data_IF_686982940346
#
_entry.id   IF_686982940346
#
_cell.length_a   1.000
_cell.length_b   1.000
_cell.length_c   1.000
_cell.angle_alpha   90.00
_cell.angle_beta   90.00
_cell.angle_gamma   90.00
#
_symmetry.space_group_name_H-M   'P 1'
#
loop_
_entity.id
_entity.type
_entity.pdbx_description
1 polymer ?
#
# COMPACT_ATOMS: atom_id res chain seq x y z
N UNK A 1 -23.44 24.91 -27.49
CA UNK A 1 -22.75 23.71 -28.27
C UNK A 1 -22.61 22.78 -27.33
N UNK A 2 -22.75 21.05 -27.96
CA UNK A 2 -22.27 19.99 -27.15
C UNK A 2 -21.61 19.12 -27.87
N UNK A 3 -20.69 18.69 -27.24
CA UNK A 3 -19.50 17.70 -28.43
C UNK A 3 -19.74 16.72 -27.66
N UNK A 4 -20.73 15.44 -28.42
CA UNK A 4 -20.70 14.19 -28.30
C UNK A 4 -19.22 13.09 -29.10
N UNK A 5 -18.81 12.53 -28.37
CA UNK A 5 -17.83 11.18 -28.79
C UNK A 5 -18.34 9.83 -28.23
N UNK A 6 -17.69 8.88 -28.98
CA UNK A 6 -17.75 7.40 -28.65
C UNK A 6 -16.60 6.91 -28.17
N UNK A 7 -16.04 6.47 -27.17
CA UNK A 7 -14.65 6.15 -26.91
C UNK A 7 -14.79 4.55 -26.80
N UNK A 8 -14.14 3.69 -27.79
CA UNK A 8 -14.42 2.46 -27.38
C UNK A 8 -12.98 1.65 -27.41
N UNK A 9 -12.41 1.08 -25.90
CA UNK A 9 -11.00 0.72 -25.74
C UNK A 9 -11.30 -0.85 -26.32
N UNK A 10 -10.20 -1.33 -27.61
CA UNK A 10 -9.81 -2.51 -27.94
C UNK A 10 -8.62 -3.00 -27.25
N UNK A 11 -9.03 -4.43 -26.40
CA UNK A 11 -8.05 -4.98 -26.30
C UNK A 11 -7.10 -5.81 -27.08
N UNK A 12 -6.00 -5.45 -27.26
CA UNK A 12 -5.12 -6.32 -29.14
C UNK A 12 -5.23 -7.56 -28.24
N UNK A 13 -4.35 -7.73 -27.54
CA UNK A 13 -3.97 -8.65 -26.70
C UNK A 13 -4.60 -9.79 -26.42
N UNK A 14 -6.22 -10.14 -26.68
CA UNK A 14 -7.40 -11.09 -26.41
C UNK A 14 -8.11 -11.47 -27.56
N UNK A 15 -7.51 -11.11 -29.23
CA UNK A 15 -8.34 -11.29 -30.10
C UNK A 15 -9.12 -10.62 -30.66
N UNK A 16 -9.98 -9.21 -29.28
CA UNK A 16 -10.68 -8.40 -29.65
C UNK A 16 -11.87 -9.33 -29.23
N UNK A 17 -11.70 -10.14 -28.68
CA UNK A 17 -12.56 -11.20 -27.62
C UNK A 17 -14.08 -10.77 -26.69
N UNK A 18 -13.09 -9.71 -25.86
CA UNK A 18 -13.65 -9.47 -24.94
C UNK A 18 -13.55 -8.08 -24.65
N UNK A 19 -14.53 -6.92 -25.38
CA UNK A 19 -14.55 -5.77 -25.00
C UNK A 19 -14.62 -5.26 -23.45
N UNK A 20 -13.67 -4.27 -23.24
CA UNK A 20 -13.37 -3.95 -21.64
C UNK A 20 -14.65 -2.93 -22.04
N UNK A 21 -15.60 -3.52 -20.77
CA UNK A 21 -16.91 -2.42 -20.97
C UNK A 21 -16.57 -1.17 -20.40
N UNK A 22 -16.76 -0.24 -20.74
CA UNK A 22 -16.11 1.29 -19.72
C UNK A 22 -17.54 2.64 -20.28
N UNK A 23 -18.08 2.25 -19.22
CA UNK A 23 -19.84 3.09 -18.57
C UNK A 23 -18.67 4.82 -18.31
N UNK A 24 -18.63 5.32 -19.34
CA UNK A 24 -18.48 6.87 -18.73
C UNK A 24 -20.12 7.46 -18.50
N UNK A 25 -20.67 7.82 -17.94
CA UNK A 25 -21.65 8.57 -17.94
C UNK A 25 -21.18 9.93 -18.26
N UNK A 26 -21.88 10.29 -18.33
CA UNK A 26 -21.64 12.43 -19.14
C UNK A 26 -21.48 13.27 -17.58
N UNK A 27 -20.24 13.78 -17.55
CA UNK A 27 -19.11 13.91 -16.91
C UNK A 27 -18.80 15.29 -17.09
N UNK A 28 -18.50 16.17 -16.29
CA UNK A 28 -17.93 17.33 -16.28
C UNK A 28 -16.39 17.39 -17.25
N UNK A 29 -15.98 17.98 -18.70
CA UNK A 29 -14.79 17.96 -19.26
C UNK A 29 -14.02 19.04 -18.61
N UNK A 30 -12.46 18.70 -18.15
CA UNK A 30 -11.96 19.89 -17.99
C UNK A 30 -10.84 20.10 -18.54
N UNK A 31 -10.08 20.61 -19.05
CA UNK A 31 -8.92 20.52 -20.13
C UNK A 31 -8.05 21.58 -19.60
N UNK A 32 -6.58 20.93 -20.47
CA UNK A 32 -5.56 22.29 -20.31
C UNK A 32 -5.06 22.06 -21.69
N UNK A 33 -4.94 23.48 -22.34
CA UNK A 33 -4.75 23.61 -23.40
C UNK A 33 -2.78 23.86 -23.15
N UNK A 34 -2.50 23.36 -24.68
CA UNK A 34 -0.62 23.16 -24.44
C UNK A 34 -0.10 25.06 -24.89
N UNK A 35 0.92 25.00 -24.41
CA UNK A 35 1.48 26.41 -24.01
C UNK A 35 2.30 26.98 -25.56
N UNK A 36 2.80 25.84 -25.40
CA UNK A 36 4.06 26.22 -26.37
C UNK A 36 3.76 24.54 -27.36
N UNK A 37 4.67 24.27 -28.50
CA UNK A 37 4.62 22.93 -29.12
C UNK A 37 5.32 21.80 -28.69
N UNK A 38 6.21 21.75 -27.84
CA UNK A 38 6.87 20.89 -26.75
C UNK A 38 5.50 20.45 -25.51
N UNK A 39 4.68 21.04 -25.43
CA UNK A 39 3.83 21.14 -24.21
C UNK A 39 2.95 20.16 -24.72
N UNK A 40 2.25 19.55 -23.80
CA UNK A 40 0.81 18.51 -23.58
C UNK A 40 -0.16 19.09 -23.31
N UNK A 41 -1.41 19.18 -24.26
CA UNK A 41 -2.61 19.53 -24.40
C UNK A 41 -3.55 18.19 -23.29
N UNK A 42 -4.05 18.42 -22.34
CA UNK A 42 -5.17 17.51 -21.87
C UNK A 42 -6.15 17.61 -21.74
N UNK A 43 -7.07 16.68 -22.17
CA UNK A 43 -8.96 16.61 -22.02
C UNK A 43 -8.94 15.54 -20.73
N UNK A 44 -9.70 16.01 -19.82
CA UNK A 44 -9.85 15.01 -18.55
C UNK A 44 -11.27 14.91 -17.95
N UNK A 45 -11.65 13.57 -17.95
CA UNK A 45 -13.33 13.65 -17.38
C UNK A 45 -13.03 12.78 -15.78
N UNK A 46 -13.45 13.29 -15.18
CA UNK A 46 -13.36 12.87 -13.56
C UNK A 46 -14.67 12.39 -13.17
N UNK A 47 -15.40 11.46 -12.83
CA UNK A 47 -16.93 11.19 -12.08
C UNK A 47 -16.55 10.12 -11.13
N UNK A 48 -17.31 10.93 -10.34
CA UNK A 48 -17.72 10.14 -8.71
C UNK A 48 -18.96 9.42 -8.69
N UNK A 49 -18.42 8.23 -8.80
CA UNK A 49 -19.99 7.04 -8.80
C UNK A 49 -20.30 7.11 -7.25
N UNK A 50 -21.77 6.44 -7.16
CA UNK A 50 -22.03 6.16 -5.97
C UNK A 50 -21.99 5.35 -5.09
N UNK A 51 -21.21 4.23 -5.31
CA UNK A 51 -20.27 3.46 -5.02
C UNK A 51 -18.89 3.86 -4.11
N UNK A 52 -18.95 5.06 -4.41
CA UNK A 52 -17.44 5.58 -4.06
C UNK A 52 -16.05 5.83 -4.44
N UNK A 53 -16.64 5.31 -5.88
CA UNK A 53 -15.49 5.04 -6.97
C UNK A 53 -15.05 6.76 -7.70
N UNK A 54 -13.62 6.77 -8.09
CA UNK A 54 -13.44 8.00 -8.54
C UNK A 54 -12.75 7.69 -9.64
N UNK A 55 -13.39 7.74 -10.71
CA UNK A 55 -13.46 7.44 -12.06
C UNK A 55 -12.42 8.58 -12.94
N UNK A 56 -11.25 8.69 -13.30
CA UNK A 56 -10.46 9.42 -14.06
C UNK A 56 -9.97 9.18 -15.35
N UNK A 57 -10.65 9.87 -16.49
CA UNK A 57 -10.11 9.56 -17.55
C UNK A 57 -9.52 10.52 -18.35
N UNK A 58 -8.39 10.70 -19.13
CA UNK A 58 -7.56 11.73 -19.83
C UNK A 58 -6.81 10.66 -20.69
N UNK A 59 -7.36 11.78 -21.67
CA UNK A 59 -6.63 12.21 -23.06
C UNK A 59 -5.89 13.26 -23.13
N UNK A 60 -4.33 12.97 -23.83
CA UNK A 60 -3.04 13.61 -23.33
C UNK A 60 -3.17 13.38 -25.31
N UNK A 61 -2.60 14.79 -25.47
CA UNK A 61 -2.40 15.38 -27.09
C UNK A 61 -0.97 15.84 -27.36
N UNK A 62 -0.43 15.40 -28.31
CA UNK A 62 0.69 16.64 -28.54
C UNK A 62 0.32 17.18 -30.03
N UNK A 63 1.29 18.44 -30.24
CA UNK A 63 1.91 18.48 -31.76
C UNK A 63 2.52 18.00 -32.18
N UNK A 64 2.56 17.57 -33.37
CA UNK A 64 3.41 16.25 -34.16
C UNK A 64 3.53 17.67 -35.55
N UNK A 65 4.58 17.35 -36.22
CA UNK A 65 4.56 17.78 -37.85
C UNK A 65 4.65 16.27 -38.44
N UNK A 66 3.08 15.94 -39.28
CA UNK A 66 3.22 15.27 -39.62
C UNK A 66 3.10 15.34 -41.41
N UNK A 67 3.89 14.64 -42.66
CA UNK A 67 3.70 14.52 -43.84
C UNK A 67 2.48 14.22 -44.51
N UNK A 68 1.98 15.76 -44.67
CA UNK A 68 0.67 15.46 -45.33
C UNK A 68 0.96 15.73 -47.05
N UNK A 69 0.28 14.83 -47.73
CA UNK A 69 1.51 14.95 -49.25
C UNK A 69 2.80 15.21 -49.59
N UNK A 70 3.14 16.11 -49.55
CA UNK A 70 4.39 16.69 -49.71
C UNK A 70 4.75 17.90 -48.85
N UNK A 71 3.79 18.65 -47.80
CA UNK A 71 4.03 19.32 -46.53
C UNK A 71 3.99 19.21 -45.54
N UNK A 72 5.29 19.49 -44.57
CA UNK A 72 4.88 19.14 -42.74
C UNK A 72 3.91 20.32 -42.76
N UNK A 73 2.64 19.40 -42.13
CA UNK A 73 1.97 20.23 -41.35
C UNK A 73 1.71 19.78 -39.90
N UNK A 74 1.69 20.69 -39.08
CA UNK A 74 1.27 21.01 -37.58
C UNK A 74 0.03 20.20 -37.31
N UNK A 75 -0.41 18.66 -36.62
CA UNK A 75 -1.71 18.08 -36.19
C UNK A 75 -1.34 17.72 -34.71
N UNK A 76 -2.47 18.03 -34.20
CA UNK A 76 -2.80 17.39 -32.87
C UNK A 76 -2.52 16.07 -32.84
N UNK A 77 -1.96 15.28 -32.48
CA UNK A 77 -2.14 13.40 -32.20
C UNK A 77 -2.36 13.40 -31.00
N UNK A 78 -3.17 12.29 -30.49
CA UNK A 78 -3.64 11.95 -29.80
C UNK A 78 -2.14 10.70 -29.00
N UNK A 79 -1.46 11.59 -27.98
CA UNK A 79 -0.23 10.90 -27.97
C UNK A 79 -0.25 10.24 -26.45
N UNK A 80 -1.37 10.03 -25.79
CA UNK A 80 -1.95 8.80 -24.48
C UNK A 80 -3.15 8.89 -24.49
N UNK A 81 -3.85 7.77 -23.91
CA UNK A 81 -4.91 7.79 -23.03
C UNK A 81 -4.66 6.71 -21.71
N UNK A 82 -5.24 7.82 -20.50
CA UNK A 82 -5.23 7.32 -19.26
C UNK A 82 -6.42 7.17 -18.75
N UNK A 83 -6.71 5.71 -17.91
CA UNK A 83 -7.48 5.66 -17.47
C UNK A 83 -7.03 4.95 -15.64
N UNK A 84 -7.48 5.77 -14.79
CA UNK A 84 -7.68 5.63 -13.31
C UNK A 84 -8.77 4.91 -12.56
N UNK A 85 -8.98 4.44 -12.05
CA UNK A 85 -10.28 3.97 -11.23
C UNK A 85 -9.35 4.17 -9.54
N UNK A 86 -10.27 4.97 -8.96
CA UNK A 86 -9.77 4.97 -7.18
C UNK A 86 -10.77 4.68 -6.44
N UNK A 87 -10.89 3.46 -5.77
CA UNK A 87 -12.20 3.35 -5.00
C UNK A 87 -11.76 4.30 -3.82
N UNK A 88 -12.51 4.81 -2.87
CA UNK A 88 -12.56 6.36 -1.45
C UNK A 88 -12.40 4.41 -1.01
N UNK A 89 -11.63 4.17 -0.10
CA UNK A 89 -11.50 3.03 0.91
C UNK A 89 -11.64 4.05 2.03
N UNK A 90 -13.02 4.77 2.18
CA UNK A 90 -13.57 4.71 3.79
C UNK A 90 -13.13 3.70 4.95
N UNK A 91 -12.27 3.64 4.82
CA UNK A 91 -11.75 3.07 6.22
C UNK A 91 -12.10 3.82 7.12
N UNK A 92 -13.60 2.98 7.78
CA UNK A 92 -14.40 3.79 8.81
C UNK A 92 -13.14 4.34 9.88
N UNK A 93 -13.23 5.48 10.40
CA UNK A 93 -12.95 6.27 11.34
C UNK A 93 -12.43 5.16 12.40
N UNK A 94 -13.60 4.17 12.37
CA UNK A 94 -13.93 3.40 13.89
C UNK A 94 -12.99 2.32 13.90
N UNK A 95 -12.41 2.11 12.83
CA UNK A 95 -11.01 0.84 12.32
C UNK A 95 -9.72 1.60 12.44
N UNK A 96 -9.29 3.17 12.49
CA UNK A 96 -7.61 3.52 12.55
C UNK A 96 -7.29 3.57 14.09
N UNK A 97 -8.19 4.04 15.01
CA UNK A 97 -8.11 3.58 16.24
C UNK A 97 -8.11 2.73 17.55
N UNK A 98 -8.95 1.42 16.88
CA UNK A 98 -9.20 0.50 17.72
C UNK A 98 -7.98 -0.75 17.83
N UNK A 99 -7.46 -0.71 17.01
CA UNK A 99 -6.70 -2.01 17.18
C UNK A 99 -5.53 -2.41 18.31
N UNK A 100 -5.09 -0.85 18.65
CA UNK A 100 -3.86 -1.44 19.81
C UNK A 100 -3.98 -0.60 20.85
N UNK A 101 -4.63 0.55 21.13
CA UNK A 101 -5.37 1.16 22.56
C UNK A 101 -6.83 0.41 23.00
N UNK A 102 -7.68 -0.32 22.62
CA UNK A 102 -8.44 -1.26 22.68
C UNK A 102 -8.23 -2.49 23.25
N UNK A 103 -7.53 -2.61 22.43
CA UNK A 103 -6.25 -4.14 23.36
C UNK A 103 -5.83 -4.40 24.35
N UNK A 104 -5.14 -3.27 24.89
CA UNK A 104 -4.59 -2.34 25.59
C UNK A 104 -5.06 -2.17 27.16
N UNK A 105 -6.80 -1.93 26.62
CA UNK A 105 -7.67 -1.44 27.78
C UNK A 105 -8.16 -3.08 28.20
N UNK A 106 -7.88 -3.98 27.62
CA UNK A 106 -8.79 -5.21 27.91
C UNK A 106 -7.70 -5.90 29.25
N UNK A 107 -8.61 -5.66 30.58
CA UNK A 107 -8.13 -6.35 31.75
C UNK A 107 -7.04 -7.43 31.69
N UNK A 108 -7.60 -7.91 30.74
CA UNK A 108 -6.65 -9.80 30.32
C UNK A 108 -5.28 -9.24 29.95
N UNK A 109 -5.23 -8.39 29.26
CA UNK A 109 -4.04 -8.29 28.67
C UNK A 109 -2.71 -7.42 29.20
N UNK A 110 -3.39 -6.70 30.62
CA UNK A 110 -2.66 -6.38 31.92
C UNK A 110 -2.64 -7.40 32.68
N UNK A 111 -3.54 -7.96 33.29
CA UNK A 111 -3.55 -9.63 33.90
C UNK A 111 -2.40 -10.20 33.29
N UNK A 112 -2.38 -10.76 31.88
CA UNK A 112 -1.22 -11.17 31.09
C UNK A 112 0.04 -10.82 31.58
N UNK A 113 0.46 -9.37 31.55
CA UNK A 113 1.68 -8.97 31.64
C UNK A 113 2.24 -8.98 33.18
N UNK A 114 1.08 -8.41 34.26
CA UNK A 114 1.50 -9.18 35.69
C UNK A 114 2.04 -10.46 35.63
N UNK A 115 1.38 -11.32 35.51
CA UNK A 115 1.61 -12.36 35.87
C UNK A 115 3.03 -13.01 35.27
N UNK A 116 3.30 -12.75 33.80
CA UNK A 116 4.37 -13.15 33.43
C UNK A 116 5.70 -12.20 33.89
N UNK A 117 5.40 -11.15 34.67
CA UNK A 117 6.92 -10.45 35.37
C UNK A 117 6.80 -10.89 36.72
N UNK A 118 5.73 -11.70 37.20
CA UNK A 118 5.81 -12.14 38.43
C UNK A 118 6.05 -13.64 38.17
N UNK A 119 6.03 -14.48 37.47
CA UNK A 119 6.57 -15.22 37.09
C UNK A 119 8.07 -15.55 36.71
N UNK A 120 8.73 -14.40 35.80
CA UNK A 120 9.95 -13.93 35.44
C UNK A 120 11.22 -14.15 36.43
N UNK A 121 10.12 -12.75 37.52
CA UNK A 121 10.81 -12.63 39.20
C UNK A 121 11.08 -13.83 39.86
N UNK A 122 9.76 -14.73 40.29
CA UNK A 122 9.92 -16.08 40.85
C UNK A 122 10.97 -16.84 40.27
N UNK A 123 11.19 -17.08 39.34
CA UNK A 123 12.18 -17.88 38.75
C UNK A 123 13.79 -17.70 38.81
N UNK A 124 13.66 -16.52 38.37
CA UNK A 124 15.46 -15.46 38.86
C UNK A 124 15.94 -15.66 40.11
N UNK A 125 14.74 -16.06 40.89
CA UNK A 125 14.83 -15.32 42.60
C UNK A 125 15.26 -17.13 43.05
N UNK A 126 14.35 -17.99 42.65
CA UNK A 126 14.33 -19.62 43.10
C UNK A 126 15.83 -20.09 42.31
N UNK A 127 16.03 -19.47 41.48
CA UNK A 127 17.41 -19.92 40.55
C UNK A 127 18.46 -19.36 41.22
N UNK A 128 18.91 -18.35 42.04
CA UNK A 128 19.64 -17.33 42.46
C UNK A 128 19.88 -18.43 44.10
N UNK A 129 18.38 -18.09 44.75
CA UNK A 129 18.39 -19.50 46.13
C UNK A 129 18.95 -20.36 46.03
N UNK A 130 18.50 -21.37 44.96
CA UNK A 130 18.80 -22.72 45.11
C UNK A 130 20.26 -22.68 44.35
N UNK A 131 21.30 -21.80 43.75
CA UNK A 131 22.30 -21.43 43.71
C UNK A 131 23.00 -21.12 45.08
N UNK A 132 22.46 -19.92 45.81
CA UNK A 132 22.97 -19.84 47.18
C UNK A 132 22.96 -20.87 48.24
N UNK A 133 21.82 -22.08 48.10
CA UNK A 133 21.60 -22.83 49.46
C UNK A 133 22.16 -24.12 48.83
N UNK A 134 22.42 -24.47 47.79
CA UNK A 134 22.93 -25.90 47.06
C UNK A 134 24.51 -25.43 47.45
N UNK A 135 25.52 -25.65 48.13
CA UNK A 135 26.82 -25.24 48.37
C UNK A 135 27.29 -26.79 47.44
N UNK A 136 26.85 -27.88 48.07
CA UNK A 136 27.34 -29.22 47.48
C UNK A 136 27.93 -29.65 46.60
N UNK A 137 27.73 -28.67 45.23
CA UNK A 137 28.58 -29.16 44.02
C UNK A 137 29.85 -28.32 44.10
N UNK A 138 29.85 -27.07 44.72
CA UNK A 138 30.88 -26.53 45.02
C UNK A 138 32.01 -27.03 45.81
N UNK A 139 32.21 -27.92 46.55
CA UNK A 139 33.00 -28.85 47.29
C UNK A 139 33.00 -29.80 46.47
N UNK A 140 32.61 -30.55 45.66
CA UNK A 140 32.99 -31.42 44.56
C UNK A 140 34.13 -30.60 43.03
N UNK A 141 33.80 -29.57 42.90
CA UNK A 141 34.39 -28.87 42.11
C UNK A 141 35.86 -28.30 42.70
N UNK A 142 36.20 -28.28 44.13
CA UNK A 142 36.98 -27.76 44.61
C UNK A 142 38.26 -29.20 45.06
N UNK A 143 37.48 -30.07 45.45
CA UNK A 143 37.87 -31.46 45.53
C UNK A 143 38.44 -32.31 44.26
N UNK A 144 38.12 -31.68 42.87
CA UNK A 144 38.52 -31.89 41.59
C UNK A 144 39.70 -31.55 41.25
N UNK A 145 39.68 -30.13 41.48
CA UNK A 145 41.07 -29.39 41.42
C UNK A 145 41.93 -29.66 42.55
N UNK A 146 41.97 -30.61 43.38
CA UNK A 146 42.83 -30.35 44.55
C UNK A 146 43.79 -32.56 43.92
N UNK A 147 43.11 -32.78 42.98
CA UNK A 147 43.94 -33.93 42.39
C UNK A 147 45.68 -33.73 41.85
N UNK A 148 46.01 -34.38 42.37
CA UNK A 148 47.60 -33.80 41.79
C UNK A 148 47.60 -34.46 40.23
N UNK A 149 47.57 -33.97 39.23
CA UNK A 149 47.58 -34.04 38.03
C UNK A 149 48.84 -35.07 38.19
N UNK A 150 48.68 -36.34 37.66
CA UNK A 150 49.48 -37.83 37.48
C UNK A 150 50.40 -37.37 36.12
N UNK A 151 51.72 -37.62 36.53
CA UNK A 151 52.75 -37.14 35.57
C UNK A 151 53.38 -38.46 35.02
#
# INVERSE_FOLDING_TARGET
>A
MSVTFQVKILNEQNNNSVPIDFHLPSGVIKGKCAVDRKSESVISSTIDESDGRKKTLKFIFRTEEMRVKRVDELRWQLNKVVYVEKYAVYLCERTRKRTLSESLQHRSTVFCGVVLALSSIAHIVGHMLRRHFMPHRKELYENLDRLPAIN
#
